data_IF_959221306037
#
_entry.id   IF_959221306037
#
_cell.length_a   1.000
_cell.length_b   1.000
_cell.length_c   1.000
_cell.angle_alpha   90.00
_cell.angle_beta   90.00
_cell.angle_gamma   90.00
#
_symmetry.space_group_name_H-M   'P 1'
#
loop_
_entity.id
_entity.type
_entity.pdbx_description
1 polymer ?
#
# COMPACT_ATOMS: atom_id res chain seq x y z
N UNK A 1 2.11 6.82 -14.47
CA UNK A 1 1.34 6.08 -13.48
C UNK A 1 1.12 6.17 -12.02
N UNK A 2 2.43 6.57 -11.44
CA UNK A 2 2.54 7.10 -10.30
C UNK A 2 2.43 8.25 -9.93
N UNK A 3 2.37 9.48 -10.92
CA UNK A 3 2.38 10.78 -11.18
C UNK A 3 0.69 11.30 -10.90
N UNK A 4 0.08 10.28 -11.75
CA UNK A 4 -1.82 10.63 -11.93
C UNK A 4 -1.73 10.01 -11.23
N UNK A 5 -2.08 9.37 -10.07
CA UNK A 5 -2.26 8.83 -8.63
C UNK A 5 -2.35 9.75 -7.81
N UNK A 6 -1.12 10.23 -7.49
CA UNK A 6 -0.64 11.44 -6.84
C UNK A 6 -1.11 13.03 -7.01
N UNK A 7 -1.42 13.10 -8.55
CA UNK A 7 -2.04 14.34 -8.40
C UNK A 7 -3.48 14.39 -8.49
N UNK A 8 -4.59 13.21 -8.91
CA UNK A 8 -5.47 13.52 -8.80
C UNK A 8 -6.66 12.79 -8.06
N UNK A 9 -6.30 11.70 -7.23
CA UNK A 9 -6.58 10.66 -6.14
C UNK A 9 -7.13 9.52 -7.46
N UNK A 10 -6.67 9.12 -8.55
CA UNK A 10 -7.13 7.86 -9.26
C UNK A 10 -7.21 6.94 -8.85
N UNK A 11 -7.99 6.36 -8.79
CA UNK A 11 -8.50 5.27 -8.62
C UNK A 11 -8.08 4.25 -9.56
N UNK A 12 -7.53 4.67 -10.53
CA UNK A 12 -6.78 3.26 -11.29
C UNK A 12 -5.07 3.31 -11.25
N UNK A 13 -4.72 4.29 -10.54
CA UNK A 13 -3.48 4.43 -10.44
C UNK A 13 -3.25 3.99 -9.20
N UNK A 14 -4.10 4.29 -8.36
CA UNK A 14 -4.00 3.05 -7.30
C UNK A 14 -4.03 1.64 -7.20
N UNK A 15 -4.97 1.12 -7.78
CA UNK A 15 -5.41 -0.06 -7.99
C UNK A 15 -3.83 -0.94 -8.98
N UNK A 16 -2.94 0.09 -9.71
CA UNK A 16 -1.90 -0.55 -10.00
C UNK A 16 -0.65 -0.57 -9.42
N UNK A 17 -1.02 0.24 -8.28
CA UNK A 17 0.38 0.64 -7.03
C UNK A 17 -0.01 -0.70 -6.46
N UNK A 18 -1.24 -0.88 -6.07
CA UNK A 18 -2.00 -2.10 -4.92
C UNK A 18 -1.44 -3.66 -5.47
N UNK A 19 -2.15 -3.79 -6.90
CA UNK A 19 -1.82 -4.82 -7.81
C UNK A 19 0.32 -5.25 -7.68
N UNK A 20 0.62 -4.25 -7.67
CA UNK A 20 2.04 -4.20 -8.13
C UNK A 20 2.80 -4.89 -6.58
N UNK A 21 2.16 -3.89 -5.72
CA UNK A 21 2.85 -4.28 -4.37
C UNK A 21 2.24 -5.34 -3.59
N UNK A 22 1.08 -6.11 -3.98
CA UNK A 22 0.19 -7.02 -3.37
C UNK A 22 1.33 -7.84 -2.63
N UNK A 23 1.99 -8.91 -3.52
CA UNK A 23 2.80 -9.92 -3.42
C UNK A 23 4.02 -9.51 -2.36
N UNK A 24 4.31 -8.62 -2.04
CA UNK A 24 5.39 -7.92 -0.98
C UNK A 24 4.58 -7.89 0.27
N UNK A 25 3.54 -6.96 0.15
CA UNK A 25 3.46 -6.97 1.18
C UNK A 25 2.14 -8.24 2.16
N UNK A 26 1.79 -9.13 1.15
CA UNK A 26 1.27 -9.91 1.56
C UNK A 26 2.55 -11.15 2.13
N UNK A 27 3.68 -11.18 1.45
CA UNK A 27 5.09 -11.74 1.36
C UNK A 27 5.37 -11.12 3.46
N UNK A 28 5.04 -9.99 3.28
CA UNK A 28 5.74 -9.71 4.66
C UNK A 28 4.38 -10.21 5.83
N UNK A 29 3.19 -9.69 5.41
CA UNK A 29 2.33 -9.38 6.62
C UNK A 29 2.04 -11.62 6.88
N UNK A 30 2.87 -12.29 6.25
CA UNK A 30 2.80 -13.66 6.42
C UNK A 30 3.82 -14.31 7.34
N UNK A 31 5.09 -13.51 7.03
CA UNK A 31 6.15 -13.83 7.71
C UNK A 31 6.09 -13.29 8.74
N UNK A 32 5.26 -11.98 9.27
CA UNK A 32 5.38 -11.51 10.91
C UNK A 32 4.68 -11.77 11.90
N UNK A 33 3.46 -12.58 11.40
CA UNK A 33 2.03 -12.80 12.10
C UNK A 33 1.97 -14.56 11.94
N UNK A 34 2.49 -15.04 11.15
CA UNK A 34 2.29 -16.47 11.19
C UNK A 34 1.00 -17.25 11.27
N UNK A 35 -0.45 -16.07 10.88
CA UNK A 35 -1.34 -16.71 10.88
C UNK A 35 -2.10 -15.94 10.33
N UNK A 36 -2.72 -16.48 9.06
CA UNK A 36 -3.35 -16.44 7.82
C UNK A 36 -4.46 -15.33 8.21
N UNK A 37 -5.58 -15.26 9.09
CA UNK A 37 -6.21 -14.22 9.16
C UNK A 37 -6.14 -12.92 9.88
N UNK A 38 -4.35 -13.13 10.88
CA UNK A 38 -4.09 -11.75 11.30
C UNK A 38 -3.09 -11.25 9.81
N UNK A 39 -2.49 -12.14 8.89
CA UNK A 39 -2.00 -11.28 7.62
C UNK A 39 -2.93 -10.97 6.82
N UNK A 40 -3.95 -11.63 6.78
CA UNK A 40 -5.08 -11.12 5.69
C UNK A 40 -5.50 -9.60 6.60
N UNK A 41 -5.98 -9.40 7.63
CA UNK A 41 -6.38 -8.09 8.31
C UNK A 41 -5.29 -7.31 7.93
N UNK A 42 -3.93 -7.65 8.61
CA UNK A 42 -2.91 -6.76 8.29
C UNK A 42 -2.68 -6.30 6.98
N UNK A 43 -2.52 -7.02 5.66
CA UNK A 43 -3.03 -6.69 4.53
C UNK A 43 -3.62 -5.57 4.13
N UNK A 44 -5.29 -6.17 4.17
CA UNK A 44 -6.68 -4.93 4.78
C UNK A 44 -5.92 -3.27 4.48
N UNK A 45 -5.85 -3.90 6.23
CA UNK A 45 -5.54 -2.51 7.03
C UNK A 45 -4.42 -1.37 6.42
N UNK A 46 -3.11 -2.28 5.53
CA UNK A 46 -2.27 -1.39 4.90
C UNK A 46 -2.38 -0.59 3.63
N UNK A 47 -3.13 -1.18 3.11
CA UNK A 47 -4.01 -0.60 1.82
C UNK A 47 -5.06 0.38 2.16
N UNK A 48 -5.55 0.44 3.22
CA UNK A 48 -6.86 0.78 3.54
C UNK A 48 -6.04 2.77 4.02
N UNK A 49 -4.71 2.25 4.94
CA UNK A 49 -4.13 3.56 5.75
C UNK A 49 -3.34 4.25 3.96
N UNK A 50 -3.20 3.11 2.97
CA UNK A 50 -2.33 3.91 1.82
C UNK A 50 -2.96 4.55 1.25
N UNK A 51 -4.48 4.29 0.98
CA UNK A 51 -5.73 4.93 0.07
C UNK A 51 -6.19 6.41 0.96
N UNK A 52 -6.46 6.08 2.47
CA UNK A 52 -6.72 7.18 3.45
C UNK A 52 -5.02 8.76 2.54
N UNK A 53 -4.00 7.87 3.27
CA UNK A 53 -2.83 9.07 2.61
C UNK A 53 -2.74 9.19 1.57
N UNK A 54 -3.23 8.33 0.44
CA UNK A 54 -3.15 9.00 -0.98
C UNK A 54 -3.49 9.87 -0.89
N UNK A 55 -4.85 10.83 -0.46
CA UNK A 55 -5.44 12.18 -0.57
C UNK A 55 -4.43 13.11 0.10
N UNK A 56 -3.34 12.44 0.82
CA UNK A 56 -2.46 13.82 1.17
C UNK A 56 -0.98 13.95 0.84
N UNK A 57 -0.63 14.94 0.01
CA UNK A 57 0.04 15.20 -0.90
C UNK A 57 1.61 15.02 -0.48
N UNK A 58 2.05 14.59 0.68
CA UNK A 58 3.33 14.32 1.26
C UNK A 58 3.94 12.84 1.34
N UNK A 59 3.41 11.79 0.35
CA UNK A 59 4.52 10.85 0.22
C UNK A 59 4.43 10.46 -0.83
N UNK A 60 4.52 11.82 -1.78
CA UNK A 60 4.79 11.82 -3.46
C UNK A 60 6.36 11.73 -4.15
N UNK A 61 6.93 12.13 -2.37
CA UNK A 61 8.74 11.96 -3.32
C UNK A 61 8.73 10.52 -2.86
N UNK A 62 8.48 9.85 -1.86
CA UNK A 62 9.07 8.85 -1.72
C UNK A 62 8.05 7.42 -1.28
N UNK A 63 7.81 6.80 -1.89
CA UNK A 63 6.09 5.40 -2.35
C UNK A 63 7.28 4.26 -1.56
N UNK A 64 8.17 3.96 -2.08
CA UNK A 64 8.99 2.70 -1.81
C UNK A 64 9.24 2.97 -0.36
N UNK A 65 10.62 4.19 0.09
CA UNK A 65 10.37 4.42 1.20
C UNK A 65 8.90 4.18 2.56
N UNK A 66 8.27 4.64 1.93
CA UNK A 66 7.02 4.68 2.82
C UNK A 66 6.47 3.29 2.96
N UNK A 67 6.51 2.30 1.66
CA UNK A 67 5.86 1.12 1.53
C UNK A 67 6.87 0.28 2.64
N UNK A 68 8.03 0.59 2.88
CA UNK A 68 8.99 0.07 4.15
C UNK A 68 9.37 0.58 5.30
N UNK A 69 8.29 1.35 5.40
CA UNK A 69 7.84 1.67 6.53
C UNK A 69 6.84 1.38 7.67
N UNK A 70 5.97 0.94 6.45
CA UNK A 70 4.69 0.08 6.73
C UNK A 70 4.31 -1.38 6.95
N UNK A 71 5.33 -1.88 6.02
CA UNK A 71 5.52 -3.03 6.13
C UNK A 71 6.09 -3.82 7.15
#
# INVERSE_FOLDING_TARGET
MLHAFAANNDPDAFAAVVTRHASLVWGVCRRILGHHQDAEDAFQATFVILARRAGSTRWQANISGWLHTIA
#
